data_IF_863308013260
#
_entry.id   IF_863308013260
#
_cell.length_a   1.000
_cell.length_b   1.000
_cell.length_c   1.000
_cell.angle_alpha   90.00
_cell.angle_beta   90.00
_cell.angle_gamma   90.00
#
_symmetry.space_group_name_H-M   'P 1'
#
loop_
_entity.id
_entity.type
_entity.pdbx_description
1 polymer ?
#
# COMPACT_ATOMS: atom_id res chain seq x y z
N UNK A 1 -3.61 -11.78 -2.78
CA UNK A 1 -2.26 -10.78 -3.20
C UNK A 1 -1.95 -11.29 -4.33
N UNK A 2 -2.24 -10.27 -5.68
CA UNK A 2 -1.37 -9.74 -6.78
C UNK A 2 -0.91 -8.39 -6.87
N UNK A 3 0.12 -8.24 -6.74
CA UNK A 3 1.07 -6.98 -6.85
C UNK A 3 1.63 -6.86 -8.18
N UNK A 4 1.48 -5.97 -9.17
CA UNK A 4 1.92 -5.40 -10.40
C UNK A 4 2.54 -3.79 -10.19
N UNK A 5 3.23 -3.57 -11.15
CA UNK A 5 3.65 -2.31 -10.97
C UNK A 5 2.69 -0.68 -11.26
N UNK A 6 1.43 -1.60 -11.64
CA UNK A 6 0.08 -0.21 -11.61
C UNK A 6 -0.82 -1.11 -10.79
N UNK A 7 -1.30 -2.37 -10.00
CA UNK A 7 -2.29 -2.51 -9.32
C UNK A 7 -1.84 -3.46 -8.03
N UNK A 8 -2.94 -3.58 -7.34
CA UNK A 8 -2.67 -4.39 -5.96
C UNK A 8 -3.79 -5.32 -5.64
N UNK A 9 -4.40 -6.28 -5.75
CA UNK A 9 -5.20 -6.78 -5.68
C UNK A 9 -6.68 -6.63 -6.91
N UNK A 10 -6.16 -5.66 -7.69
CA UNK A 10 -6.91 -5.06 -9.40
C UNK A 10 -7.00 -3.57 -8.74
N UNK A 11 -6.89 -3.43 -7.50
CA UNK A 11 -6.99 -1.64 -7.44
C UNK A 11 -5.84 -1.21 -7.78
N UNK A 12 -6.12 0.23 -8.74
CA UNK A 12 -5.13 1.00 -9.44
C UNK A 12 -4.13 1.16 -8.60
N UNK A 13 -2.79 1.50 -8.43
CA UNK A 13 -1.89 2.35 -7.68
C UNK A 13 -1.79 3.62 -8.53
N UNK A 14 -1.12 4.68 -7.88
CA UNK A 14 -0.93 5.82 -8.35
C UNK A 14 0.29 6.19 -7.07
N UNK A 15 1.12 7.32 -8.43
CA UNK A 15 2.30 8.19 -7.40
C UNK A 15 1.88 8.98 -5.97
N UNK A 16 2.37 9.40 -5.09
CA UNK A 16 2.21 10.12 -4.20
C UNK A 16 2.06 11.31 -4.88
N UNK A 17 1.31 12.35 -4.50
CA UNK A 17 0.77 13.74 -5.04
C UNK A 17 1.84 14.47 -4.26
N UNK A 18 2.04 15.77 -4.75
CA UNK A 18 2.65 16.79 -4.22
C UNK A 18 2.16 17.57 -3.06
N UNK A 19 2.30 18.09 -2.20
CA UNK A 19 1.58 18.93 -0.68
C UNK A 19 0.40 19.43 -1.71
N UNK A 20 0.72 19.85 -2.73
CA UNK A 20 0.39 21.25 -3.66
C UNK A 20 -1.25 20.47 -4.07
N UNK A 21 -0.83 18.92 -4.67
CA UNK A 21 -1.60 18.14 -5.44
C UNK A 21 -2.69 17.65 -4.26
N UNK A 22 -1.89 17.13 -3.33
CA UNK A 22 -2.85 16.61 -2.18
C UNK A 22 -3.60 17.66 -1.91
N UNK A 23 -3.20 18.79 -0.79
CA UNK A 23 -4.18 20.14 -0.42
C UNK A 23 -5.13 20.25 -1.34
N UNK A 24 -5.35 20.08 -2.81
CA UNK A 24 -6.00 20.50 -3.63
C UNK A 24 -7.45 19.36 -3.58
N UNK A 25 -6.51 18.08 -3.92
CA UNK A 25 -7.37 16.96 -4.05
C UNK A 25 -8.27 17.07 -2.72
N UNK A 26 -7.69 16.74 -1.50
CA UNK A 26 -8.35 16.65 -0.07
C UNK A 26 -9.34 17.97 -0.02
N UNK A 27 -9.40 18.86 -0.53
CA UNK A 27 -10.37 19.83 -0.54
C UNK A 27 -11.40 19.40 -1.93
N UNK A 28 -11.25 18.94 -3.02
CA UNK A 28 -11.80 19.14 -3.68
C UNK A 28 -12.78 17.37 -3.39
N UNK A 29 -12.84 16.65 -2.94
CA UNK A 29 -13.03 15.12 -1.96
C UNK A 29 -14.17 15.84 -0.81
N UNK A 30 -13.44 16.22 -0.11
CA UNK A 30 -14.08 16.83 1.05
C UNK A 30 -15.39 17.51 0.57
N UNK A 31 -15.84 18.29 -0.30
CA UNK A 31 -16.23 19.45 -0.71
C UNK A 31 -17.63 18.33 -1.63
N UNK A 32 -16.94 17.36 -2.35
CA UNK A 32 -18.13 16.94 -3.07
C UNK A 32 -18.48 15.30 -2.34
N UNK A 33 -17.76 15.16 -1.09
CA UNK A 33 -18.31 14.29 -0.08
C UNK A 33 -20.02 14.60 0.56
N UNK A 34 -19.32 15.86 1.53
CA UNK A 34 -20.28 16.58 1.34
C UNK A 34 -21.70 16.89 0.93
N UNK A 35 -21.58 16.85 -0.76
CA UNK A 35 -22.98 16.92 -1.38
C UNK A 35 -23.11 15.60 -1.41
N UNK A 36 -22.42 14.56 -1.37
CA UNK A 36 -22.80 13.11 -1.63
C UNK A 36 -23.32 12.62 -0.01
N UNK A 37 -23.51 13.60 1.00
CA UNK A 37 -24.15 12.95 2.51
C UNK A 37 -22.77 12.08 2.82
N UNK A 38 -21.47 11.80 2.78
CA UNK A 38 -20.51 11.51 3.26
C UNK A 38 -20.22 9.97 2.74
N UNK A 39 -20.70 9.74 1.14
CA UNK A 39 -20.66 8.37 1.03
C UNK A 39 -19.86 8.36 -0.27
N UNK A 40 -19.36 9.56 -0.76
CA UNK A 40 -18.15 9.07 -1.81
C UNK A 40 -16.65 8.94 -1.28
N UNK A 41 -16.33 9.42 -0.13
CA UNK A 41 -14.96 9.22 0.46
C UNK A 41 -14.73 7.79 0.43
N UNK A 42 -15.92 7.17 1.23
CA UNK A 42 -15.02 5.32 1.58
C UNK A 42 -15.44 4.72 0.11
N UNK A 43 -15.72 5.12 -0.68
CA UNK A 43 -16.01 4.49 -2.61
C UNK A 43 -14.55 4.96 -3.30
N UNK A 44 -14.12 5.88 -3.01
CA UNK A 44 -12.75 6.51 -3.57
C UNK A 44 -11.32 5.84 -2.81
N UNK A 45 -11.58 5.92 -1.69
CA UNK A 45 -10.44 4.97 -0.53
C UNK A 45 -10.01 3.80 -0.57
N UNK A 46 -11.25 3.04 -1.59
CA UNK A 46 -11.13 1.36 -1.99
C UNK A 46 -10.57 1.18 -3.41
N UNK A 47 -11.03 2.34 -3.77
CA UNK A 47 -11.32 2.17 -5.54
C UNK A 47 -9.86 2.61 -5.86
N UNK A 48 -8.45 3.35 -5.14
CA UNK A 48 -7.66 3.27 -5.70
C UNK A 48 -6.24 3.84 -3.93
N UNK A 49 -5.26 3.13 -5.16
CA UNK A 49 -4.50 3.24 -3.71
C UNK A 49 -3.19 4.78 -4.16
N UNK A 50 -2.50 4.85 -3.56
CA UNK A 50 -1.40 5.44 -3.43
C UNK A 50 0.09 4.68 -3.50
N UNK A 51 1.06 4.46 -4.04
CA UNK A 51 1.99 3.69 -3.65
C UNK A 51 3.49 4.71 -3.62
N UNK A 52 4.28 4.38 -2.81
CA UNK A 52 5.80 5.45 -2.92
C UNK A 52 6.66 4.30 -2.37
N UNK A 53 7.81 4.67 -3.56
CA UNK A 53 9.14 3.86 -3.41
C UNK A 53 10.46 4.13 -2.11
N UNK A 54 10.31 3.58 -1.27
CA UNK A 54 11.80 3.76 -0.58
C UNK A 54 12.53 2.39 -0.19
N UNK A 55 13.69 3.40 0.67
CA UNK A 55 14.87 2.43 1.04
C UNK A 55 14.61 1.76 2.14
N UNK A 56 14.66 0.29 2.27
CA UNK A 56 14.43 -0.58 3.82
C UNK A 56 16.19 -1.14 3.69
N UNK A 57 17.32 -0.48 4.36
CA UNK A 57 18.52 -0.50 4.43
C UNK A 57 18.90 -0.44 3.00
N UNK A 58 19.68 -1.46 2.15
CA UNK A 58 19.81 -1.52 1.08
C UNK A 58 18.91 -2.40 0.27
N UNK A 59 17.53 -2.65 0.63
CA UNK A 59 16.76 -3.11 -0.40
C UNK A 59 15.72 -2.16 -0.55
N UNK A 60 14.88 -2.17 -1.85
CA UNK A 60 13.82 -1.30 -2.35
C UNK A 60 12.50 -1.80 -1.79
N UNK A 61 12.08 -1.42 -1.39
CA UNK A 61 10.63 -1.52 -0.55
C UNK A 61 9.89 -0.42 -1.49
N UNK A 62 8.41 -0.54 -1.24
CA UNK A 62 6.86 0.36 -1.65
C UNK A 62 6.09 0.18 -0.70
N UNK A 63 5.34 1.40 -0.45
CA UNK A 63 4.55 1.78 0.46
C UNK A 63 2.98 1.30 -0.52
N UNK A 64 1.99 1.10 0.47
CA UNK A 64 0.68 1.05 -0.57
C UNK A 64 -0.55 1.52 0.52
N UNK A 65 -0.98 2.98 0.27
CA UNK A 65 -1.85 3.97 1.49
C UNK A 65 -3.39 3.96 0.75
N UNK A 66 -4.45 3.86 1.64
CA UNK A 66 -5.73 4.12 1.14
C UNK A 66 -5.52 5.59 1.44
N UNK A 67 -4.42 7.09 1.29
CA UNK A 67 -4.73 8.02 1.80
C UNK A 67 -5.60 9.42 0.89
N UNK A 68 -5.82 8.47 -0.28
CA UNK A 68 -6.61 9.30 -1.45
C UNK A 68 -7.90 9.77 -1.09
N UNK A 69 -8.35 8.88 0.22
CA UNK A 69 -9.30 9.58 0.82
C UNK A 69 -10.14 10.35 1.58
N UNK A 70 -8.73 10.10 2.74
CA UNK A 70 -8.48 11.17 3.65
C UNK A 70 -9.49 10.32 4.79
N UNK A 71 -10.10 9.33 4.90
CA UNK A 71 -11.25 8.85 5.97
C UNK A 71 -10.89 7.50 6.14
N UNK A 72 -9.71 7.15 5.73
CA UNK A 72 -9.14 5.61 6.77
C UNK A 72 -8.21 5.82 6.99
N UNK A 73 -7.86 5.27 7.97
CA UNK A 73 -6.64 5.18 8.96
C UNK A 73 -5.95 4.04 8.57
N UNK A 74 -6.00 3.89 7.48
CA UNK A 74 -5.35 2.37 6.78
C UNK A 74 -4.33 3.09 6.28
N UNK A 75 -2.56 3.25 7.56
CA UNK A 75 -1.50 3.78 7.16
C UNK A 75 -0.85 2.56 6.62
N UNK A 76 -1.62 1.73 5.79
CA UNK A 76 -1.45 1.01 4.30
C UNK A 76 -0.09 0.11 5.07
N UNK A 77 0.67 -0.54 4.09
CA UNK A 77 1.35 -1.45 4.48
C UNK A 77 2.76 -1.22 3.99
N UNK A 78 3.84 -1.55 4.51
CA UNK A 78 5.38 -1.51 3.54
C UNK A 78 5.87 -3.23 3.37
N UNK A 79 6.08 -3.25 1.66
CA UNK A 79 6.08 -4.57 1.02
C UNK A 79 7.96 -4.07 0.71
N UNK A 80 8.87 -5.51 1.28
CA UNK A 80 10.21 -5.37 0.88
C UNK A 80 10.62 -6.59 0.47
N UNK A 81 11.45 -6.61 -0.50
CA UNK A 81 12.35 -8.08 -0.97
C UNK A 81 13.10 -8.36 -0.18
N UNK A 82 12.73 -9.76 0.84
CA UNK A 82 13.69 -10.14 1.77
C UNK A 82 14.66 -11.64 1.55
N UNK A 83 15.46 -12.19 1.87
CA UNK A 83 15.94 -13.12 1.54
C UNK A 83 15.64 -13.99 3.14
N UNK A 84 15.24 -15.38 3.02
CA UNK A 84 14.54 -16.04 4.10
C UNK A 84 15.37 -17.32 4.00
N UNK A 85 15.77 -18.11 4.65
CA UNK A 85 16.50 -19.59 4.58
C UNK A 85 15.10 -20.35 4.68
N UNK A 86 15.00 -21.35 3.58
CA UNK A 86 14.18 -22.29 3.50
C UNK A 86 14.63 -23.62 3.00
N UNK A 87 14.22 -24.78 3.90
CA UNK A 87 15.51 -26.02 3.60
C UNK A 87 16.70 -25.75 2.83
N UNK A 88 17.48 -25.27 3.10
CA UNK A 88 19.04 -25.08 3.36
C UNK A 88 19.65 -23.67 2.40
N UNK A 89 18.55 -23.23 1.53
CA UNK A 89 18.52 -22.75 0.66
C UNK A 89 17.90 -21.30 0.59
N UNK A 90 18.52 -19.79 0.26
CA UNK A 90 17.77 -18.75 0.45
C UNK A 90 16.85 -18.00 -0.87
N UNK A 91 15.58 -18.35 -0.11
CA UNK A 91 14.54 -18.12 -1.46
C UNK A 91 14.11 -16.36 -0.92
N UNK A 92 13.78 -15.51 -2.10
CA UNK A 92 13.04 -14.68 -2.17
C UNK A 92 11.86 -14.50 -2.13
N UNK A 93 11.85 -13.19 -0.74
CA UNK A 93 10.44 -13.45 -0.05
C UNK A 93 9.74 -11.84 0.14
N UNK A 94 8.32 -11.88 -0.08
CA UNK A 94 8.11 -10.15 0.31
C UNK A 94 7.44 -10.00 1.95
N UNK A 95 8.53 -9.52 2.70
CA UNK A 95 8.17 -8.97 3.98
C UNK A 95 7.20 -7.74 3.72
N UNK A 96 6.24 -7.77 4.76
CA UNK A 96 5.10 -6.85 4.59
C UNK A 96 5.24 -6.58 6.21
N UNK A 97 4.79 -5.19 6.57
CA UNK A 97 5.10 -4.60 7.55
C UNK A 97 3.94 -3.75 7.46
N UNK A 98 2.98 -3.21 9.13
CA UNK A 98 1.99 -2.25 9.11
C UNK A 98 3.14 -0.82 8.58
N UNK A 99 2.04 -0.37 7.89
CA UNK A 99 2.56 1.08 7.64
C UNK A 99 2.17 1.96 8.47
N UNK A 100 1.74 1.78 9.70
CA UNK A 100 1.37 3.02 11.03
C UNK A 100 2.86 2.94 11.88
N UNK A 101 3.40 1.79 12.30
CA UNK A 101 4.18 1.59 13.27
C UNK A 101 5.01 0.66 12.34
N UNK A 102 4.97 0.61 11.58
CA UNK A 102 6.37 -0.36 11.00
C UNK A 102 6.28 -1.80 11.73
N UNK A 103 5.21 -2.56 12.45
CA UNK A 103 5.54 -3.50 13.19
C UNK A 103 5.43 -4.40 11.92
N UNK A 104 6.26 -5.76 12.28
CA UNK A 104 5.95 -6.81 10.92
C UNK A 104 5.07 -7.48 11.13
N UNK A 105 4.69 -7.84 9.99
CA UNK A 105 3.12 -8.66 9.82
C UNK A 105 3.29 -9.98 9.49
N UNK A 106 4.09 -10.48 8.59
CA UNK A 106 3.83 -11.73 7.63
C UNK A 106 4.68 -11.52 6.40
N UNK A 107 5.39 -12.59 6.37
CA UNK A 107 5.92 -12.90 5.07
C UNK A 107 4.71 -13.42 3.77
N UNK A 108 5.26 -12.90 2.69
CA UNK A 108 4.34 -13.55 1.33
C UNK A 108 5.55 -14.67 0.40
N UNK A 109 4.88 -15.52 0.12
CA UNK A 109 5.78 -16.31 -1.07
C UNK A 109 5.60 -16.81 -1.84
N UNK A 110 6.21 -16.68 -3.36
CA UNK A 110 5.42 -17.33 -4.60
C UNK A 110 4.48 -18.00 -4.70
N UNK A 111 4.96 -19.41 -3.69
CA UNK A 111 3.69 -20.55 -3.71
C UNK A 111 3.34 -21.07 -2.78
N UNK A 112 2.40 -21.42 -2.58
CA UNK A 112 2.15 -22.05 -1.47
C UNK A 112 3.13 -23.46 -0.33
N UNK A 113 3.41 -24.30 -1.23
CA UNK A 113 4.71 -24.85 -1.01
C UNK A 113 5.68 -24.32 -0.06
N UNK A 114 6.08 -23.01 -0.39
CA UNK A 114 6.87 -21.89 0.51
C UNK A 114 6.54 -21.70 1.57
N UNK A 115 4.86 -21.15 1.79
CA UNK A 115 4.57 -20.86 2.91
C UNK A 115 4.53 -21.95 3.88
N UNK A 116 4.72 -23.19 3.81
CA UNK A 116 4.45 -24.45 4.81
C UNK A 116 6.01 -24.55 5.26
#
# INVERSE_FOLDING_TARGET
MRITAYTFDKVKLYKMLSNKQTRKWTKKLAKADQESRFKLTKKVGTSQYEADDFKFHKSAGFTINGWLSSDNADSGHTYVTVKKKYKGSKIKTLRVRNGADNAFLYYCYRTKKLAK
#
